data_IF_892256570682
#
_entry.id   IF_892256570682
#
_cell.length_a   1.000
_cell.length_b   1.000
_cell.length_c   1.000
_cell.angle_alpha   90.00
_cell.angle_beta   90.00
_cell.angle_gamma   90.00
#
_symmetry.space_group_name_H-M   'P 1'
#
loop_
_entity.id
_entity.type
_entity.pdbx_description
1 polymer ?
#
# COMPACT_ATOMS: atom_id res chain seq x y z
N UNK A 1 22.81 -37.15 -39.62
CA UNK A 1 23.06 -38.73 -39.69
C UNK A 1 22.75 -39.25 -38.91
N UNK A 2 21.84 -40.43 -38.88
CA UNK A 2 21.29 -40.79 -37.66
C UNK A 2 19.78 -40.44 -37.33
N UNK A 3 18.65 -40.66 -37.46
CA UNK A 3 18.19 -42.30 -37.80
C UNK A 3 16.95 -42.12 -36.69
N UNK A 4 15.92 -41.74 -36.84
CA UNK A 4 14.48 -42.08 -36.32
C UNK A 4 13.95 -43.60 -36.63
N UNK A 5 13.07 -44.15 -35.86
CA UNK A 5 12.33 -44.86 -36.07
C UNK A 5 10.65 -44.73 -35.34
N UNK A 6 9.88 -44.39 -36.77
CA UNK A 6 8.53 -44.74 -36.25
C UNK A 6 7.79 -46.25 -36.33
N UNK A 7 7.45 -46.07 -35.05
CA UNK A 7 6.26 -47.47 -35.35
C UNK A 7 4.74 -47.56 -34.42
N UNK A 8 4.23 -47.44 -34.95
CA UNK A 8 2.57 -48.14 -35.65
C UNK A 8 2.22 -48.94 -34.75
N UNK A 9 1.11 -48.37 -34.45
CA UNK A 9 -0.32 -49.30 -34.06
C UNK A 9 -0.64 -50.54 -33.90
N UNK A 10 -1.68 -51.01 -32.93
CA UNK A 10 -3.14 -51.46 -33.40
C UNK A 10 -3.83 -52.22 -31.77
N UNK A 11 -4.81 -51.74 -31.66
CA UNK A 11 -5.66 -52.12 -30.61
C UNK A 11 -6.91 -51.95 -30.08
N UNK A 12 -7.82 -51.99 -31.34
CA UNK A 12 -8.96 -51.36 -31.91
C UNK A 12 -10.28 -52.58 -30.95
N UNK A 13 -10.73 -52.06 -29.73
CA UNK A 13 -12.24 -52.60 -29.62
C UNK A 13 -12.92 -51.13 -28.80
N UNK A 14 -14.12 -50.27 -29.64
CA UNK A 14 -15.07 -50.25 -29.64
C UNK A 14 -16.08 -51.17 -29.25
N UNK A 15 -16.91 -51.26 -28.30
CA UNK A 15 -17.85 -49.78 -28.44
C UNK A 15 -18.91 -50.11 -26.64
N UNK A 16 -19.08 -48.80 -26.07
CA UNK A 16 -20.52 -49.04 -25.96
C UNK A 16 -20.61 -47.66 -25.32
N UNK A 17 -22.57 -47.22 -26.11
CA UNK A 17 -23.17 -46.24 -26.19
C UNK A 17 -23.56 -45.76 -24.64
N UNK A 18 -23.65 -44.93 -24.41
CA UNK A 18 -24.69 -44.26 -23.98
C UNK A 18 -24.40 -43.34 -22.33
N UNK A 19 -24.93 -41.72 -22.36
CA UNK A 19 -24.68 -40.84 -21.19
C UNK A 19 -24.08 -39.67 -21.75
N UNK A 20 -24.69 -38.74 -22.45
CA UNK A 20 -25.45 -37.59 -21.74
C UNK A 20 -24.89 -36.28 -21.53
N UNK A 21 -25.15 -35.34 -22.15
CA UNK A 21 -24.20 -34.40 -21.66
C UNK A 21 -24.59 -33.83 -20.44
N UNK A 22 -23.46 -33.69 -19.40
CA UNK A 22 -23.84 -33.19 -17.95
C UNK A 22 -23.29 -31.73 -18.39
N UNK A 23 -24.30 -30.74 -18.31
CA UNK A 23 -24.91 -29.43 -18.04
C UNK A 23 -23.58 -28.86 -16.98
N UNK A 24 -22.60 -28.38 -17.20
CA UNK A 24 -21.88 -27.36 -15.88
C UNK A 24 -23.33 -26.83 -15.23
N UNK A 25 -23.29 -26.98 -14.27
CA UNK A 25 -24.74 -26.09 -13.30
C UNK A 25 -23.58 -24.88 -13.06
N UNK A 26 -24.53 -23.77 -13.32
CA UNK A 26 -24.30 -22.63 -12.97
C UNK A 26 -24.33 -22.23 -11.21
N UNK A 27 -23.42 -22.06 -10.04
CA UNK A 27 -23.84 -21.35 -8.62
C UNK A 27 -23.60 -22.77 -7.78
N UNK A 28 -22.09 -22.61 -7.65
CA UNK A 28 -21.62 -23.18 -5.95
C UNK A 28 -21.70 -22.04 -5.41
N UNK A 29 -22.81 -21.60 -4.32
CA UNK A 29 -22.77 -21.29 -3.40
C UNK A 29 -22.19 -20.93 -2.41
N UNK A 30 -20.97 -19.71 -2.60
CA UNK A 30 -20.60 -19.55 -1.60
C UNK A 30 -20.80 -19.78 -0.01
N UNK A 31 -20.14 -20.94 0.69
CA UNK A 31 -20.61 -21.31 2.02
C UNK A 31 -20.75 -20.35 3.25
N UNK A 32 -21.56 -20.49 4.03
CA UNK A 32 -22.05 -19.08 5.35
C UNK A 32 -20.48 -18.87 6.24
N UNK A 33 -19.19 -19.66 5.43
CA UNK A 33 -17.92 -18.85 6.26
C UNK A 33 -17.35 -17.70 5.17
N UNK A 34 -17.63 -17.59 3.94
CA UNK A 34 -17.31 -16.61 3.07
C UNK A 34 -17.47 -15.20 3.52
N UNK A 35 -19.26 -15.23 3.76
CA UNK A 35 -19.93 -14.09 3.97
C UNK A 35 -19.34 -13.48 5.84
N UNK A 36 -19.45 -14.24 5.90
CA UNK A 36 -18.37 -13.65 7.51
C UNK A 36 -17.32 -13.20 7.32
N UNK A 37 -16.39 -13.95 6.45
CA UNK A 37 -15.35 -13.45 6.50
C UNK A 37 -14.99 -11.96 5.62
N UNK A 38 -15.76 -11.41 4.69
CA UNK A 38 -16.11 -10.52 3.76
C UNK A 38 -16.30 -9.88 4.74
N UNK A 39 -17.40 -9.67 5.71
CA UNK A 39 -18.23 -8.66 7.06
C UNK A 39 -17.14 -8.34 7.48
N UNK A 40 -16.06 -9.17 8.33
CA UNK A 40 -15.06 -9.08 9.23
C UNK A 40 -13.98 -8.48 8.35
N UNK A 41 -13.60 -8.44 6.81
CA UNK A 41 -12.55 -7.73 6.45
C UNK A 41 -13.29 -5.88 6.19
N UNK A 42 -14.31 -5.86 6.00
CA UNK A 42 -14.91 -4.93 5.76
C UNK A 42 -14.76 -3.99 6.96
N UNK A 43 -15.57 -4.96 8.36
CA UNK A 43 -15.52 -3.57 8.98
C UNK A 43 -14.37 -3.27 9.74
N UNK A 44 -13.27 -4.30 9.67
CA UNK A 44 -11.84 -4.39 10.06
C UNK A 44 -10.67 -2.79 9.57
N UNK A 45 -11.55 -2.85 7.84
CA UNK A 45 -11.27 -1.61 7.19
C UNK A 45 -11.44 -0.16 7.76
N UNK A 46 -13.23 -0.63 7.61
CA UNK A 46 -14.00 1.18 8.14
C UNK A 46 -13.11 1.60 9.50
N UNK A 47 -12.95 0.76 10.59
CA UNK A 47 -11.91 1.01 11.67
C UNK A 47 -10.71 1.29 11.91
N UNK A 48 -9.84 1.35 10.78
CA UNK A 48 -8.68 1.25 10.00
C UNK A 48 -8.48 3.03 9.66
N UNK A 49 -9.58 3.31 8.84
CA UNK A 49 -9.63 3.94 8.03
C UNK A 49 -10.40 5.22 9.09
N UNK A 50 -11.44 4.69 9.81
CA UNK A 50 -11.92 6.12 10.98
C UNK A 50 -10.61 6.29 11.86
N UNK A 51 -9.62 5.38 12.74
CA UNK A 51 -8.64 5.68 13.08
C UNK A 51 -7.74 6.26 12.46
N UNK A 52 -7.04 6.34 11.10
CA UNK A 52 -6.38 6.97 10.51
C UNK A 52 -7.17 8.11 10.17
N UNK A 53 -8.80 8.51 10.36
CA UNK A 53 -9.13 10.16 9.75
C UNK A 53 -8.57 11.22 9.77
N UNK A 54 -7.77 11.67 11.44
CA UNK A 54 -7.90 12.95 11.57
C UNK A 54 -6.44 13.40 10.86
N UNK A 55 -5.47 12.35 10.35
CA UNK A 55 -4.41 12.81 9.87
C UNK A 55 -4.77 12.44 8.44
N UNK A 56 -5.79 11.74 8.27
CA UNK A 56 -6.39 11.60 6.45
C UNK A 56 -6.50 13.06 6.36
N UNK A 57 -7.84 13.35 6.71
CA UNK A 57 -8.09 14.62 6.71
C UNK A 57 -7.58 15.75 6.52
N UNK A 58 -6.38 16.28 7.14
CA UNK A 58 -5.42 17.00 7.25
C UNK A 58 -4.58 16.83 5.73
N UNK A 59 -4.60 15.31 5.20
CA UNK A 59 -4.03 15.45 4.24
C UNK A 59 -4.69 15.20 2.85
N UNK A 60 -5.48 15.50 2.84
CA UNK A 60 -6.75 15.39 2.10
C UNK A 60 -6.98 17.16 1.57
N UNK A 61 -7.16 17.54 2.35
CA UNK A 61 -6.69 19.50 2.80
C UNK A 61 -5.69 19.60 2.34
N UNK A 62 -4.22 19.55 2.20
CA UNK A 62 -3.33 19.73 1.65
C UNK A 62 -2.95 19.25 0.14
N UNK A 63 -3.76 18.18 -0.06
CA UNK A 63 -4.32 17.51 -1.13
C UNK A 63 -4.66 18.52 -2.63
N UNK A 64 -5.95 19.17 -1.83
CA UNK A 64 -6.54 19.91 -2.20
C UNK A 64 -6.26 21.12 -2.68
N UNK A 65 -5.44 21.61 -1.81
CA UNK A 65 -4.51 22.50 -1.94
C UNK A 65 -3.58 22.66 -3.31
N UNK A 66 -3.02 21.23 -3.09
CA UNK A 66 -1.90 20.77 -4.23
C UNK A 66 -2.81 20.84 -5.42
N UNK A 67 -4.24 20.09 -5.47
CA UNK A 67 -4.64 20.48 -6.71
C UNK A 67 -5.22 21.95 -7.47
N UNK A 68 -5.50 22.68 -6.63
CA UNK A 68 -5.93 23.89 -6.77
C UNK A 68 -4.55 24.80 -7.16
N UNK A 69 -3.50 24.36 -6.93
CA UNK A 69 -2.23 24.86 -7.22
C UNK A 69 -1.92 24.43 -8.62
N UNK A 70 -2.37 23.93 -9.51
CA UNK A 70 -1.86 23.02 -10.77
C UNK A 70 -0.99 21.49 -10.72
N UNK A 71 -1.13 21.07 -9.48
CA UNK A 71 -0.25 20.11 -9.01
C UNK A 71 -1.23 19.06 -9.14
N UNK A 72 -0.73 18.06 -9.20
CA UNK A 72 -1.51 16.52 -9.65
C UNK A 72 -2.07 15.60 -8.50
N UNK A 73 -3.13 14.25 -8.56
CA UNK A 73 -2.80 13.44 -8.13
C UNK A 73 -2.77 11.92 -8.61
N UNK A 74 -2.49 11.50 -8.34
CA UNK A 74 -2.20 9.61 -8.36
C UNK A 74 -3.07 8.74 -7.24
N UNK A 75 -3.29 7.75 -7.37
CA UNK A 75 -4.10 6.60 -6.47
C UNK A 75 -2.74 5.27 -6.65
N UNK A 76 -1.97 4.98 -5.14
CA UNK A 76 -1.46 4.17 -5.44
C UNK A 76 -1.28 3.48 -4.41
N UNK A 77 -1.49 1.93 -4.50
CA UNK A 77 -0.85 0.96 -2.99
C UNK A 77 -1.94 1.20 -1.81
N UNK A 78 -3.45 1.97 -2.15
CA UNK A 78 -4.58 1.98 -1.48
C UNK A 78 -3.70 3.46 -0.92
N UNK A 79 -2.81 4.27 -1.10
CA UNK A 79 -3.03 5.64 -0.39
C UNK A 79 -3.42 6.80 -1.83
N UNK A 80 -3.41 8.09 -1.63
CA UNK A 80 -3.78 8.89 -2.65
C UNK A 80 -2.49 9.66 -2.61
N UNK A 81 -1.71 9.90 -3.61
CA UNK A 81 -0.57 10.51 -3.71
C UNK A 81 -0.75 11.80 -4.29
N UNK A 82 -0.07 13.26 -4.25
CA UNK A 82 -0.14 14.57 -4.40
C UNK A 82 0.95 15.22 -4.94
N UNK A 83 1.36 15.79 -5.68
CA UNK A 83 2.45 16.36 -6.21
C UNK A 83 2.39 17.39 -6.88
N UNK A 84 3.56 18.43 -6.79
CA UNK A 84 4.07 19.85 -7.75
C UNK A 84 3.06 21.09 -7.17
N UNK A 85 2.50 21.75 -7.27
CA UNK A 85 2.10 22.77 -6.93
C UNK A 85 2.04 23.46 -5.39
N UNK A 86 1.18 23.27 -4.63
CA UNK A 86 1.50 23.37 -2.88
C UNK A 86 2.14 22.46 -2.31
N UNK A 87 2.24 21.17 -2.65
CA UNK A 87 3.32 20.26 -2.12
C UNK A 87 4.52 20.49 -2.29
N UNK A 88 4.88 21.13 -3.35
CA UNK A 88 6.12 21.78 -4.03
C UNK A 88 6.77 22.61 -3.56
N UNK A 89 5.95 23.50 -2.72
CA UNK A 89 5.68 24.93 -2.43
C UNK A 89 6.66 24.14 -0.54
N UNK A 90 5.98 23.96 -0.64
CA UNK A 90 5.14 23.55 1.11
C UNK A 90 6.52 22.53 1.50
N UNK A 91 6.93 21.45 0.70
CA UNK A 91 7.89 20.67 0.74
C UNK A 91 9.44 21.41 0.59
N UNK A 92 9.41 22.33 -0.23
CA UNK A 92 10.49 23.16 -0.41
C UNK A 92 11.12 24.28 1.32
N UNK A 93 9.53 24.28 2.00
CA UNK A 93 9.90 25.11 2.94
C UNK A 93 9.69 24.59 4.31
N UNK A 94 9.68 23.51 4.16
CA UNK A 94 9.67 22.54 5.65
C UNK A 94 10.63 21.31 5.53
N UNK A 95 11.29 21.27 4.29
CA UNK A 95 12.50 20.37 3.96
C UNK A 95 12.24 18.86 3.95
N UNK A 96 11.09 18.50 2.92
CA UNK A 96 10.82 16.87 3.08
C UNK A 96 10.74 16.87 1.64
N UNK A 97 10.74 15.95 0.85
CA UNK A 97 10.41 15.35 -0.51
C UNK A 97 9.38 14.82 -0.16
N UNK A 98 8.84 13.70 0.22
CA UNK A 98 7.79 13.41 0.86
C UNK A 98 7.39 13.38 1.78
N UNK A 99 6.01 13.17 1.98
CA UNK A 99 5.03 13.22 3.68
C UNK A 99 3.84 12.51 3.93
N UNK A 100 4.12 11.37 4.47
CA UNK A 100 2.45 10.79 4.77
C UNK A 100 1.65 11.50 6.03
N UNK A 101 0.80 11.39 5.68
CA UNK A 101 -0.57 12.38 6.32
C UNK A 101 -1.79 11.19 6.18
N UNK A 102 -1.87 9.99 7.14
CA UNK A 102 -2.58 8.79 6.99
C UNK A 102 -2.82 8.47 5.86
N UNK A 103 -3.46 7.96 5.12
CA UNK A 103 -3.56 7.49 3.65
C UNK A 103 -3.58 8.20 2.61
N UNK A 104 -3.14 9.64 2.82
CA UNK A 104 -2.43 10.82 1.44
C UNK A 104 -0.86 10.70 1.77
N UNK A 105 -0.35 11.40 0.59
CA UNK A 105 1.02 11.12 0.18
C UNK A 105 1.23 12.59 -0.36
N UNK A 106 2.29 13.56 0.17
CA UNK A 106 1.90 14.55 -0.63
C UNK A 106 3.80 14.45 -0.73
N UNK A 107 4.06 14.45 -2.58
CA UNK A 107 5.54 14.44 -2.65
C UNK A 107 5.80 15.78 -3.40
N UNK A 108 6.88 16.50 -3.35
CA UNK A 108 7.47 17.74 -4.36
C UNK A 108 7.60 17.20 -5.59
N UNK A 109 7.46 16.24 -6.01
CA UNK A 109 7.31 15.95 -7.45
C UNK A 109 6.81 14.14 -7.61
N UNK A 110 6.21 13.98 -8.93
CA UNK A 110 6.29 12.50 -9.46
C UNK A 110 7.16 11.61 -9.17
N UNK A 111 8.55 12.06 -9.42
CA UNK A 111 9.50 11.21 -9.53
C UNK A 111 10.12 11.07 -7.69
N UNK A 112 9.94 11.88 -7.11
CA UNK A 112 10.41 12.05 -5.63
C UNK A 112 8.92 10.78 -5.10
N UNK A 113 7.83 11.11 -4.99
CA UNK A 113 7.35 10.03 -5.01
C UNK A 113 6.90 8.79 -5.14
N UNK A 114 7.78 8.31 -6.70
CA UNK A 114 8.12 6.95 -7.20
C UNK A 114 9.33 6.70 -6.21
N UNK A 115 10.68 7.25 -6.23
CA UNK A 115 12.28 7.19 -5.22
C UNK A 115 11.54 6.84 -3.83
N UNK A 116 10.53 7.38 -3.12
CA UNK A 116 10.38 7.39 -1.97
C UNK A 116 9.04 6.66 -1.70
N UNK A 117 8.65 5.89 -2.36
CA UNK A 117 7.15 4.87 -2.02
C UNK A 117 7.16 3.78 -1.44
N UNK A 118 8.37 3.02 -1.44
CA UNK A 118 8.46 2.18 -0.33
C UNK A 118 8.57 2.60 1.42
N UNK A 119 9.38 4.03 1.56
CA UNK A 119 9.14 4.45 2.81
C UNK A 119 7.66 5.13 3.16
N UNK A 120 7.70 6.06 2.56
CA UNK A 120 6.03 6.89 2.79
C UNK A 120 4.86 5.61 2.96
N UNK A 121 4.77 4.37 2.07
CA UNK A 121 4.11 2.95 2.40
C UNK A 121 4.09 2.66 4.00
N UNK A 122 5.42 2.80 4.35
CA UNK A 122 5.92 2.02 5.54
C UNK A 122 4.98 3.15 6.92
N UNK A 123 5.02 4.39 6.49
CA UNK A 123 4.20 5.41 7.15
C UNK A 123 3.09 5.41 7.20
N UNK A 124 2.51 5.04 6.15
CA UNK A 124 0.76 4.95 6.09
C UNK A 124 0.42 3.45 7.15
N UNK A 125 1.48 2.41 6.67
CA UNK A 125 1.19 1.39 7.72
C UNK A 125 1.38 1.38 9.34
N UNK A 126 2.25 2.55 9.64
CA UNK A 126 2.56 3.18 11.00
C UNK A 126 0.84 3.54 11.41
N UNK A 127 0.53 4.52 10.57
CA UNK A 127 -0.56 5.56 10.82
C UNK A 127 -1.91 4.80 11.30
N UNK A 128 -1.94 3.46 9.88
CA UNK A 128 -2.88 2.53 10.10
C UNK A 128 -2.86 1.53 11.75
N UNK A 129 -1.41 1.82 12.29
CA UNK A 129 -1.40 1.26 13.48
C UNK A 129 -2.07 2.22 14.54
N UNK A 130 -1.14 2.92 14.47
CA UNK A 130 -0.68 3.86 15.81
C UNK A 130 -2.15 5.21 15.49
N UNK A 131 -2.70 5.36 14.14
CA UNK A 131 -3.79 6.17 14.32
C UNK A 131 -3.67 7.64 14.72
N UNK A 132 -4.40 8.36 15.62
CA UNK A 132 -4.19 9.51 15.94
C UNK A 132 -3.07 9.58 16.90
N UNK A 133 -2.75 8.58 17.71
CA UNK A 133 -1.18 8.43 18.52
C UNK A 133 -0.18 8.53 18.05
N UNK A 134 -0.17 8.66 16.64
CA UNK A 134 1.53 8.27 15.62
C UNK A 134 2.00 9.26 15.91
N UNK A 135 1.55 10.58 15.44
CA UNK A 135 2.13 11.90 15.42
C UNK A 135 2.69 12.41 17.11
N UNK A 136 1.98 12.27 18.13
CA UNK A 136 2.56 12.19 19.93
C UNK A 136 3.58 11.16 19.84
N UNK A 137 3.13 9.78 19.40
CA UNK A 137 4.70 8.83 19.43
C UNK A 137 5.93 9.02 18.68
N UNK A 138 5.62 9.64 17.53
CA UNK A 138 6.56 10.20 16.57
C UNK A 138 7.13 11.01 17.19
N UNK A 139 6.92 12.26 18.07
CA UNK A 139 7.16 13.31 18.60
C UNK A 139 8.21 12.71 19.95
N UNK A 140 7.45 11.88 20.67
CA UNK A 140 8.42 11.43 21.91
C UNK A 140 9.77 10.23 21.20
N UNK A 141 8.92 9.67 20.20
CA UNK A 141 10.48 9.26 19.61
C UNK A 141 11.64 9.98 19.36
N UNK A 142 11.59 10.80 18.38
CA UNK A 142 12.31 12.31 17.92
C UNK A 142 12.48 12.91 19.39
N UNK A 143 12.22 13.17 20.11
CA UNK A 143 13.09 13.57 21.41
C UNK A 143 13.84 12.81 22.61
N UNK A 144 13.44 11.21 22.33
CA UNK A 144 13.96 10.49 22.87
C UNK A 144 15.26 10.12 22.33
N UNK A 145 15.60 10.16 21.09
CA UNK A 145 16.36 10.27 20.42
C UNK A 145 17.53 11.20 20.37
N UNK A 146 16.76 12.67 20.22
CA UNK A 146 17.74 13.45 20.60
C UNK A 146 18.13 13.48 21.87
N UNK A 147 17.68 13.73 23.28
CA UNK A 147 18.02 13.10 24.38
C UNK A 147 18.93 12.24 24.73
N UNK A 148 19.23 11.27 23.81
CA UNK A 148 20.10 10.14 23.83
C UNK A 148 21.31 10.87 23.01
N UNK A 149 21.31 11.80 22.82
CA UNK A 149 22.79 12.50 21.70
C UNK A 149 22.53 11.90 20.13
N UNK A 150 21.46 11.26 19.71
CA UNK A 150 21.09 11.16 18.33
C UNK A 150 20.37 12.45 17.79
N UNK A 151 20.12 12.17 16.08
CA UNK A 151 19.36 13.01 15.02
C UNK A 151 18.00 12.63 15.69
N UNK A 152 17.23 13.68 16.03
CA UNK A 152 16.12 13.66 16.15
C UNK A 152 15.06 13.15 14.74
N UNK A 153 15.04 13.29 13.52
CA UNK A 153 14.64 12.73 12.54
C UNK A 153 15.17 11.03 12.48
N UNK A 154 16.65 11.42 12.02
CA UNK A 154 17.49 9.87 11.28
C UNK A 154 17.54 8.94 12.49
N UNK A 155 17.81 9.21 13.52
CA UNK A 155 17.49 8.11 14.99
C UNK A 155 16.09 8.04 15.32
N UNK A 156 15.41 8.79 14.89
CA UNK A 156 13.62 8.55 15.15
C UNK A 156 13.13 7.01 14.78
N UNK A 157 13.28 6.20 15.83
CA UNK A 157 12.18 4.62 15.61
C UNK A 157 11.50 4.30 14.00
N UNK A 158 10.54 5.14 14.30
CA UNK A 158 9.78 5.66 13.22
C UNK A 158 10.43 5.35 11.58
N UNK A 159 10.76 6.20 11.62
CA UNK A 159 12.13 6.62 10.77
C UNK A 159 12.81 5.13 10.52
N UNK A 160 13.59 4.81 11.26
CA UNK A 160 14.40 3.53 11.16
C UNK A 160 13.58 2.47 10.60
N UNK A 161 12.54 2.11 11.02
CA UNK A 161 11.46 1.20 10.83
C UNK A 161 10.95 1.47 9.52
N UNK A 162 10.91 2.74 9.22
CA UNK A 162 10.49 2.76 7.65
C UNK A 162 11.74 2.33 6.71
N UNK A 163 12.76 3.11 7.14
CA UNK A 163 14.05 2.78 6.14
C UNK A 163 14.18 1.04 5.95
N UNK A 164 14.08 0.41 7.16
CA UNK A 164 13.77 -1.22 7.07
C UNK A 164 13.25 -1.60 6.21
N UNK A 165 11.75 -1.21 6.34
CA UNK A 165 10.44 -1.40 5.51
C UNK A 165 10.79 -1.36 4.05
N UNK A 166 11.47 -0.28 3.89
CA UNK A 166 11.57 0.25 2.41
C UNK A 166 13.46 -0.61 2.36
N UNK A 167 13.95 -1.53 2.82
CA UNK A 167 15.05 -1.59 2.27
C UNK A 167 16.29 -0.67 2.12
N UNK A 168 16.31 0.39 2.36
CA UNK A 168 17.57 1.05 2.21
C UNK A 168 18.42 0.71 3.51
N UNK A 169 17.98 -0.08 4.27
CA UNK A 169 19.46 -0.15 5.68
C UNK A 169 20.19 -1.55 5.24
N UNK A 170 20.02 -1.78 3.37
CA UNK A 170 20.67 -2.54 2.72
C UNK A 170 22.08 -2.38 1.63
N UNK A 171 22.15 -1.38 1.70
CA UNK A 171 23.11 -1.10 1.04
C UNK A 171 24.38 -0.29 1.27
#
# INVERSE_FOLDING_TARGET
MGARPRGRSRGHREPDRRRGPHTAGPGARPGPGADRGRGRRFARRVACYAWASPTTSLGLLAGLLTLASGGGARVRRGALEFHGGFSRWFGGRCGFEAMTLGHVILGRSAFMLDVLRDHEQAHVRQVERWGPAFIPAYLIASYLAWRRGGHYYLDNWFERDARRAAGEDRR
#
